data_IF_874969338191
#
_entry.id   IF_874969338191
#
_cell.length_a   1.000
_cell.length_b   1.000
_cell.length_c   1.000
_cell.angle_alpha   90.00
_cell.angle_beta   90.00
_cell.angle_gamma   90.00
#
_symmetry.space_group_name_H-M   'P 1'
#
loop_
_entity.id
_entity.type
_entity.pdbx_description
1 polymer ?
#
# COMPACT_ATOMS: atom_id res chain seq x y z
N UNK A 1 16.36 11.01 9.71
CA UNK A 1 16.10 9.63 10.24
C UNK A 1 14.79 9.61 10.62
N UNK A 2 14.14 8.46 10.36
CA UNK A 2 12.59 7.74 10.51
C UNK A 2 11.70 8.62 11.55
N UNK A 3 10.56 9.29 11.27
CA UNK A 3 10.10 9.13 12.53
C UNK A 3 9.83 8.33 13.83
N UNK A 4 10.25 8.33 14.78
CA UNK A 4 9.59 6.59 15.40
C UNK A 4 8.87 6.14 15.62
N UNK A 5 7.57 7.27 16.20
CA UNK A 5 6.47 6.90 16.06
C UNK A 5 5.59 6.23 14.68
N UNK A 6 6.19 6.71 13.76
CA UNK A 6 5.46 6.08 12.33
C UNK A 6 6.45 4.86 12.29
N UNK A 7 7.70 4.42 12.86
CA UNK A 7 8.61 3.33 12.81
C UNK A 7 7.14 2.22 13.94
N UNK A 8 6.88 2.52 14.85
CA UNK A 8 6.06 2.17 16.23
C UNK A 8 5.00 1.87 15.51
N UNK A 9 4.15 2.43 14.61
CA UNK A 9 3.08 2.21 14.26
C UNK A 9 3.11 1.20 13.10
N UNK A 10 4.47 1.10 12.18
CA UNK A 10 4.28 0.07 11.12
C UNK A 10 4.63 -1.22 11.59
N UNK A 11 5.65 -1.32 12.75
CA UNK A 11 5.90 -2.65 13.47
C UNK A 11 4.63 -3.03 14.28
N UNK A 12 3.62 -2.41 14.89
CA UNK A 12 2.42 -2.55 15.38
C UNK A 12 1.14 -3.62 14.34
N UNK A 13 1.46 -2.71 13.00
CA UNK A 13 0.09 -3.08 11.67
C UNK A 13 1.06 -4.32 11.62
N UNK A 14 2.62 -4.66 11.54
CA UNK A 14 2.94 -5.95 11.12
C UNK A 14 2.24 -6.92 12.10
N UNK A 15 2.61 -7.20 13.51
CA UNK A 15 1.88 -7.86 14.40
C UNK A 15 0.18 -8.22 14.10
N UNK A 16 -0.55 -7.13 13.56
CA UNK A 16 -1.98 -7.41 13.38
C UNK A 16 -2.28 -7.84 12.13
N UNK A 17 -0.92 -8.11 11.05
CA UNK A 17 -0.98 -8.38 9.82
C UNK A 17 -0.66 -9.74 10.05
N UNK A 18 0.25 -10.20 11.08
CA UNK A 18 0.11 -11.50 11.22
C UNK A 18 -0.94 -12.16 12.06
N UNK A 19 -1.30 -11.53 12.81
CA UNK A 19 -2.85 -12.28 13.63
C UNK A 19 -3.69 -12.35 12.14
N UNK A 20 -4.18 -11.34 11.37
CA UNK A 20 -5.18 -11.75 10.67
C UNK A 20 -4.84 -12.75 9.35
N UNK A 21 -4.00 -13.70 9.13
CA UNK A 21 -3.31 -14.64 8.55
C UNK A 21 -4.03 -16.00 9.07
N UNK A 22 -4.49 -16.15 10.53
CA UNK A 22 -4.98 -16.83 11.53
C UNK A 22 -6.94 -16.37 11.44
N UNK A 23 -7.25 -15.24 11.69
CA UNK A 23 -8.28 -14.55 12.09
C UNK A 23 -8.78 -13.58 10.97
N UNK A 24 -10.20 -14.69 10.68
CA UNK A 24 -10.87 -14.03 9.44
C UNK A 24 -11.59 -12.44 9.87
N UNK A 25 -11.78 -12.35 11.58
CA UNK A 25 -12.16 -10.84 11.60
C UNK A 25 -11.51 -10.17 11.70
N UNK A 26 -10.17 -10.47 11.83
CA UNK A 26 -9.19 -9.47 11.57
C UNK A 26 -9.09 -8.85 10.34
N UNK A 27 -9.33 -9.91 9.81
CA UNK A 27 -9.12 -9.64 7.79
C UNK A 27 -9.37 -9.17 7.57
N UNK A 28 -11.19 -9.04 7.82
CA UNK A 28 -12.30 -8.44 7.56
C UNK A 28 -11.38 -6.90 7.65
N UNK A 29 -11.50 -6.15 9.11
CA UNK A 29 -11.07 -5.15 9.80
C UNK A 29 -10.35 -4.46 8.82
N UNK A 30 -9.43 -5.36 8.48
CA UNK A 30 -8.28 -5.00 7.17
C UNK A 30 -8.30 -4.67 5.94
N UNK A 31 -9.25 -5.17 5.36
CA UNK A 31 -9.82 -5.25 4.08
C UNK A 31 -10.42 -4.57 3.71
N UNK A 32 -11.79 -3.91 5.14
CA UNK A 32 -12.59 -2.76 4.99
C UNK A 32 -11.78 -1.42 5.21
N UNK A 33 -10.51 -1.40 6.20
CA UNK A 33 -9.62 -0.19 6.02
C UNK A 33 -9.10 0.34 4.76
N UNK A 34 -8.78 -1.01 3.97
CA UNK A 34 -8.44 -0.24 2.50
C UNK A 34 -9.26 0.35 1.86
N UNK A 35 -10.50 -0.74 2.09
CA UNK A 35 -11.64 0.20 1.04
C UNK A 35 -11.92 0.98 1.70
N UNK A 36 -11.69 1.73 2.65
CA UNK A 36 -12.26 3.27 3.42
C UNK A 36 -10.79 3.82 2.91
N UNK A 37 -9.97 3.86 2.90
CA UNK A 37 -8.43 4.30 2.27
C UNK A 37 -8.84 5.32 0.93
N UNK A 38 -9.21 3.90 0.04
CA UNK A 38 -9.03 4.32 -1.47
C UNK A 38 -10.41 5.57 -1.59
N UNK A 39 -11.36 4.97 -0.90
CA UNK A 39 -12.27 5.76 -1.05
C UNK A 39 -12.00 7.15 -0.88
N UNK A 40 -11.48 7.72 0.25
CA UNK A 40 -10.56 9.05 0.80
C UNK A 40 -9.13 9.50 0.02
N UNK A 41 -8.83 8.39 -0.71
CA UNK A 41 -7.73 8.51 -1.81
C UNK A 41 -8.07 9.26 -3.26
N UNK A 42 -9.37 8.80 -3.76
CA UNK A 42 -9.68 9.83 -4.97
C UNK A 42 -9.81 11.20 -5.14
N UNK A 43 -10.27 11.91 -3.93
CA UNK A 43 -9.94 13.49 -3.94
C UNK A 43 -8.83 13.87 -3.66
N UNK A 44 -8.05 12.97 -3.49
CA UNK A 44 -6.32 13.25 -3.37
C UNK A 44 -5.75 13.40 -4.51
N UNK A 45 -6.01 12.10 -5.55
CA UNK A 45 -5.60 11.87 -7.10
C UNK A 45 -6.01 13.00 -7.81
N UNK A 46 -7.18 13.24 -7.64
CA UNK A 46 -8.26 14.41 -8.63
C UNK A 46 -7.33 15.73 -8.37
N UNK A 47 -7.40 15.53 -7.39
CA UNK A 47 -6.92 17.32 -6.71
C UNK A 47 -5.36 17.31 -7.52
N UNK A 48 -4.31 16.19 -7.16
CA UNK A 48 -3.26 16.22 -7.67
C UNK A 48 -2.97 16.10 -9.21
N UNK A 49 -3.86 15.92 -10.20
CA UNK A 49 -4.19 15.87 -11.28
C UNK A 49 -4.90 16.76 -11.84
N UNK A 50 -4.58 18.00 -11.10
CA UNK A 50 -5.60 19.45 -11.24
C UNK A 50 -7.20 19.66 -11.79
N UNK A 51 -7.95 18.30 -11.82
CA UNK A 51 -9.09 17.88 -12.25
C UNK A 51 -9.24 17.56 -13.75
N UNK A 52 -7.92 17.59 -14.73
CA UNK A 52 -7.62 17.21 -15.58
C UNK A 52 -7.81 15.63 -16.38
N UNK A 53 -7.73 14.72 -15.47
CA UNK A 53 -8.11 13.05 -15.57
C UNK A 53 -9.31 12.86 -15.61
N UNK A 54 -9.69 11.87 -16.57
CA UNK A 54 -11.45 11.33 -16.51
C UNK A 54 -11.41 10.72 -15.20
N UNK A 55 -12.50 10.70 -14.35
CA UNK A 55 -13.06 10.01 -13.26
C UNK A 55 -12.50 8.60 -13.01
N UNK A 56 -12.98 8.17 -13.89
CA UNK A 56 -12.56 6.14 -14.13
C UNK A 56 -10.54 5.98 -13.72
N UNK A 57 -10.48 7.21 -14.81
CA UNK A 57 -8.93 7.13 -14.40
C UNK A 57 -8.18 7.21 -12.95
N UNK A 58 -9.19 8.23 -12.42
CA UNK A 58 -8.79 8.58 -11.25
C UNK A 58 -9.02 7.44 -10.12
N UNK A 59 -10.58 6.74 -9.91
CA UNK A 59 -10.88 6.18 -9.12
C UNK A 59 -9.89 4.48 -9.90
N UNK A 60 -9.25 4.04 -10.94
CA UNK A 60 -8.64 3.30 -11.00
C UNK A 60 -7.28 3.04 -10.64
N UNK A 61 -6.90 4.87 -10.45
CA UNK A 61 -5.21 5.22 -9.65
C UNK A 61 -5.41 4.76 -8.03
N UNK A 62 -6.74 5.64 -7.37
CA UNK A 62 -6.59 5.26 -6.20
C UNK A 62 -6.71 3.98 -5.82
N UNK A 63 -7.23 3.10 -6.40
CA UNK A 63 -7.53 1.43 -6.75
C UNK A 63 -6.24 0.80 -6.68
N UNK A 64 -5.52 1.07 -7.41
CA UNK A 64 -4.20 0.36 -7.93
C UNK A 64 -3.03 1.00 -6.80
N UNK A 65 -3.08 2.08 -6.02
CA UNK A 65 -2.35 2.68 -5.13
C UNK A 65 -2.54 1.78 -3.97
N UNK A 66 -3.84 1.62 -3.35
CA UNK A 66 -3.78 1.22 -2.64
C UNK A 66 -3.85 0.00 -2.42
N UNK A 67 -4.01 -0.89 -3.41
CA UNK A 67 -3.74 -2.03 -3.39
C UNK A 67 -1.84 -2.79 -3.66
N UNK A 68 -1.61 -1.66 -3.82
CA UNK A 68 0.22 -1.49 -4.00
C UNK A 68 0.36 -1.53 -2.59
N UNK A 69 -0.21 -0.76 -1.82
CA UNK A 69 0.47 -0.46 -0.43
C UNK A 69 0.01 -1.74 0.36
N UNK A 70 -1.29 -2.07 0.64
CA UNK A 70 -1.86 -3.24 1.01
C UNK A 70 -1.15 -4.42 0.43
N UNK A 71 -0.52 -4.90 -0.38
CA UNK A 71 -0.19 -6.29 -0.98
C UNK A 71 1.78 -6.08 -0.37
N UNK A 72 2.34 -4.76 -0.26
CA UNK A 72 3.18 -4.16 0.13
C UNK A 72 3.63 -4.88 1.71
N UNK A 73 2.52 -3.84 2.52
CA UNK A 73 2.16 -4.49 4.17
C UNK A 73 1.61 -5.73 4.08
N UNK A 74 1.54 -6.12 3.45
CA UNK A 74 0.79 -7.91 3.75
C UNK A 74 2.18 -8.78 3.31
N UNK A 75 3.07 -8.81 2.48
CA UNK A 75 4.12 -9.00 2.25
C UNK A 75 5.12 -8.69 2.71
N UNK A 76 5.48 -7.88 3.21
CA UNK A 76 6.68 -7.41 4.60
C UNK A 76 6.27 -8.14 5.57
N UNK A 77 4.92 -7.93 6.12
CA UNK A 77 4.33 -8.85 7.38
C UNK A 77 4.67 -10.24 7.73
N UNK A 78 5.19 -11.13 6.30
CA UNK A 78 5.28 -12.39 6.63
C UNK A 78 7.26 -12.09 6.43
N UNK A 79 7.91 -11.22 6.84
CA UNK A 79 9.53 -11.20 6.45
C UNK A 79 10.21 -10.86 7.79
N UNK A 80 11.16 -10.78 8.32
CA UNK A 80 12.32 -9.72 9.13
C UNK A 80 12.83 -8.75 8.49
N UNK A 81 12.12 -8.25 7.29
CA UNK A 81 12.82 -7.19 7.03
C UNK A 81 12.78 -5.68 7.42
N UNK A 82 13.47 -4.84 7.46
CA UNK A 82 13.23 -3.47 8.30
C UNK A 82 12.34 -2.35 7.47
N UNK A 83 12.02 -1.33 8.73
CA UNK A 83 10.82 -0.78 7.85
C UNK A 83 11.45 0.56 6.89
N UNK A 84 12.50 0.35 7.07
CA UNK A 84 12.89 1.13 5.68
C UNK A 84 14.12 0.21 4.91
N UNK A 85 14.30 0.93 3.98
CA UNK A 85 15.17 -0.10 3.03
C UNK A 85 14.75 -1.28 2.01
N UNK A 86 15.61 -1.94 1.40
CA UNK A 86 15.38 -3.26 0.81
C UNK A 86 14.40 -4.08 0.79
N UNK A 87 13.25 -4.43 0.59
CA UNK A 87 11.94 -5.21 1.38
C UNK A 87 11.08 -4.77 2.10
N UNK A 88 11.21 -3.25 2.22
CA UNK A 88 10.61 -2.67 3.55
C UNK A 88 9.31 -1.91 2.78
N UNK A 89 7.82 -1.74 3.11
CA UNK A 89 6.97 -1.53 2.99
C UNK A 89 6.85 -0.35 1.93
N UNK A 90 7.54 0.58 1.73
CA UNK A 90 7.72 1.35 1.15
C UNK A 90 8.29 1.02 -0.20
N UNK A 91 9.70 0.22 -0.34
CA UNK A 91 10.33 -0.09 -1.25
C UNK A 91 9.26 -0.98 -2.02
N UNK A 92 8.30 -2.18 -1.49
CA UNK A 92 7.70 -3.15 -2.08
C UNK A 92 6.50 -2.82 -2.78
N UNK A 93 6.18 -1.20 -2.17
CA UNK A 93 4.93 -0.27 -2.65
C UNK A 93 5.18 -0.06 -4.17
N UNK A 94 6.83 0.71 -3.94
CA UNK A 94 6.70 1.17 -5.32
C UNK A 94 7.53 0.82 -6.17
N UNK A 95 7.88 -1.38 -5.85
CA UNK A 95 7.91 -2.07 -6.80
C UNK A 95 6.58 -2.55 -7.42
N UNK A 96 5.48 -2.39 -6.67
CA UNK A 96 4.08 -2.77 -7.31
C UNK A 96 3.81 -1.73 -8.33
N UNK A 97 4.10 -0.56 -7.63
CA UNK A 97 3.11 0.27 -8.93
C UNK A 97 4.07 0.29 -10.26
N UNK A 98 5.28 0.57 -10.44
CA UNK A 98 6.52 0.36 -10.97
C UNK A 98 5.73 -0.63 -12.21
N UNK A 99 6.12 -2.02 -11.36
CA UNK A 99 5.29 -2.87 -12.33
C UNK A 99 3.80 -3.00 -13.00
N UNK A 100 2.89 -1.88 -12.37
CA UNK A 100 1.98 -1.86 -13.18
C UNK A 100 1.88 -0.31 -13.74
N UNK A 101 3.07 -0.15 -14.22
CA UNK A 101 3.08 1.15 -15.21
C UNK A 101 4.24 0.55 -16.28
N UNK A 102 4.59 -1.25 -16.35
CA UNK A 102 4.99 -1.35 -17.40
C UNK A 102 6.52 -1.13 -17.24
N UNK A 103 6.93 -0.40 -16.13
CA UNK A 103 8.49 0.19 -16.08
C UNK A 103 9.68 -1.09 -15.54
N UNK A 104 8.58 -2.74 -15.27
CA UNK A 104 9.24 -3.77 -14.58
C UNK A 104 10.36 -4.62 -15.90
N UNK A 105 9.62 -4.75 -17.29
CA UNK A 105 10.37 -4.88 -18.30
C UNK A 105 10.97 -4.21 -19.32
N UNK A 106 13.18 -3.18 -18.59
CA UNK A 106 13.26 -3.62 -19.60
C UNK A 106 14.20 -4.77 -19.47
N UNK A 107 14.13 -5.55 -20.57
CA UNK A 107 15.46 -6.39 -20.40
C UNK A 107 16.51 -6.04 -21.81
N UNK A 108 17.83 -6.51 -21.42
CA UNK A 108 18.32 -7.28 -22.17
C UNK A 108 18.86 -8.52 -21.56
#
# INVERSE_FOLDING_TARGET
TPDPQAVEALLRTRGLLRAAADDPALRAVWYRVNQESEELLIPVIARLTDGHRDPLEVRLVAAAATDAIRIALETWSGTEAATEGPGSPADLAVRCLRSLLGAGDDTP
#
